data_IF_590485174475
#
_entry.id   IF_590485174475
#
_cell.length_a   1.000
_cell.length_b   1.000
_cell.length_c   1.000
_cell.angle_alpha   90.00
_cell.angle_beta   90.00
_cell.angle_gamma   90.00
#
_symmetry.space_group_name_H-M   'P 1'
#
loop_
_entity.id
_entity.type
_entity.pdbx_description
1 polymer ?
#
# COMPACT_ATOMS: atom_id res chain seq x y z
N UNK A 1 -14.77 54.92 -9.36
CA UNK A 1 -15.13 54.79 -8.66
C UNK A 1 -15.53 53.01 -9.02
N UNK A 2 -14.64 51.62 -9.33
CA UNK A 2 -15.09 50.82 -9.84
C UNK A 2 -15.29 49.89 -9.44
N UNK A 3 -15.68 48.86 -8.82
CA UNK A 3 -16.48 47.82 -7.64
C UNK A 3 -15.56 46.66 -8.83
N UNK A 4 -14.84 45.77 -8.49
CA UNK A 4 -14.10 44.82 -8.90
C UNK A 4 -14.78 43.66 -8.03
N UNK A 5 -15.58 43.07 -8.94
CA UNK A 5 -16.33 42.06 -8.18
C UNK A 5 -14.97 40.52 -8.26
N UNK A 6 -14.75 40.12 -7.31
CA UNK A 6 -13.89 39.05 -6.89
C UNK A 6 -14.91 37.73 -6.86
N UNK A 7 -14.52 36.93 -8.40
CA UNK A 7 -15.52 35.79 -8.86
C UNK A 7 -14.64 34.68 -7.44
N UNK A 8 -15.48 33.98 -6.81
CA UNK A 8 -14.77 33.00 -6.31
C UNK A 8 -14.98 31.61 -6.87
N UNK A 9 -13.86 30.74 -7.79
CA UNK A 9 -13.91 29.71 -8.25
C UNK A 9 -13.91 28.97 -6.77
N UNK A 10 -15.06 28.55 -6.44
CA UNK A 10 -15.12 27.35 -6.20
C UNK A 10 -14.90 26.20 -7.21
N UNK A 11 -13.79 25.39 -7.22
CA UNK A 11 -13.74 24.38 -8.01
C UNK A 11 -14.76 22.96 -7.34
N UNK A 12 -15.91 22.90 -8.13
CA UNK A 12 -16.49 21.47 -7.63
C UNK A 12 -15.57 20.20 -7.82
N UNK A 13 -14.87 19.95 -6.87
CA UNK A 13 -14.05 18.45 -6.85
C UNK A 13 -15.11 17.16 -7.14
N UNK A 14 -15.29 16.82 -8.28
CA UNK A 14 -16.17 16.16 -8.82
C UNK A 14 -15.28 15.03 -8.03
N UNK A 15 -16.69 14.73 -6.49
CA UNK A 15 -16.46 13.14 -6.04
C UNK A 15 -16.59 12.06 -7.02
N UNK A 16 -15.61 11.51 -7.30
CA UNK A 16 -15.72 10.25 -8.50
C UNK A 16 -15.75 8.75 -7.44
N UNK A 17 -17.27 8.55 -7.12
CA UNK A 17 -17.41 7.14 -6.41
C UNK A 17 -16.26 6.57 -7.39
N UNK A 18 -16.10 6.08 -6.74
CA UNK A 18 -14.98 4.45 -7.10
C UNK A 18 -16.39 3.31 -6.70
N UNK A 19 -16.40 2.43 -7.41
CA UNK A 19 -17.25 0.95 -6.94
C UNK A 19 -16.48 0.27 -5.96
N UNK A 20 -16.22 0.55 -4.40
CA UNK A 20 -15.75 0.38 -3.38
C UNK A 20 -14.72 -0.24 -2.77
N UNK A 21 -13.77 -1.01 -4.10
CA UNK A 21 -12.32 -1.11 -3.99
C UNK A 21 -11.34 -0.34 -4.07
N UNK A 22 -10.31 -0.44 -3.42
CA UNK A 22 -8.83 0.25 -3.47
C UNK A 22 -7.32 -1.16 -3.14
N UNK A 23 -6.57 -0.72 -4.16
CA UNK A 23 -5.12 -1.50 -4.33
C UNK A 23 -4.38 -0.31 -2.93
N UNK A 24 -3.90 -1.00 -2.14
CA UNK A 24 -2.90 -0.31 -1.48
C UNK A 24 -1.56 -1.19 -1.29
N UNK A 25 -0.74 -0.39 -1.61
CA UNK A 25 0.29 -1.06 -2.35
C UNK A 25 1.19 -0.15 -1.03
N UNK A 26 2.16 -0.97 -0.14
CA UNK A 26 2.42 -0.97 0.93
C UNK A 26 4.24 -0.89 1.09
N UNK A 27 4.73 -0.08 1.93
CA UNK A 27 6.15 0.64 1.51
C UNK A 27 6.91 -0.32 0.46
N UNK A 28 6.34 0.12 -0.88
CA UNK A 28 7.35 -0.36 -1.95
C UNK A 28 8.47 0.40 -2.20
N UNK A 29 9.23 0.95 -1.26
CA UNK A 29 10.41 1.97 -1.55
C UNK A 29 11.75 0.74 -1.78
N UNK A 30 12.69 1.58 -2.16
CA UNK A 30 14.01 1.53 -2.74
C UNK A 30 14.40 0.42 -2.00
N UNK A 31 14.76 0.79 -0.50
CA UNK A 31 15.27 0.21 0.53
C UNK A 31 15.06 -1.38 0.53
N UNK A 32 14.01 -1.72 0.06
CA UNK A 32 13.26 -2.89 0.10
C UNK A 32 13.73 -3.97 -1.15
N UNK A 33 14.44 -3.61 -1.87
CA UNK A 33 14.56 -3.92 -3.48
C UNK A 33 16.22 -3.83 -3.40
N UNK A 34 16.71 -3.08 -2.76
CA UNK A 34 18.31 -3.11 -3.16
C UNK A 34 19.22 -2.96 -1.64
N UNK A 35 20.19 -4.07 -1.62
CA UNK A 35 21.41 -3.96 -0.58
C UNK A 35 21.51 -2.77 0.35
N UNK A 36 21.40 -2.94 1.46
CA UNK A 36 21.37 -4.36 2.64
C UNK A 36 20.08 -5.07 2.85
N UNK A 37 19.07 -4.04 2.72
CA UNK A 37 17.94 -4.82 3.08
C UNK A 37 16.58 -4.84 2.24
N UNK A 38 17.07 -5.68 1.55
CA UNK A 38 16.37 -6.56 0.35
C UNK A 38 15.65 -7.43 0.78
N UNK A 39 14.06 -7.55 0.34
CA UNK A 39 13.35 -8.70 1.03
C UNK A 39 13.67 -9.80 -0.08
N UNK A 40 13.00 -10.77 0.37
CA UNK A 40 13.46 -11.94 -0.32
C UNK A 40 12.55 -12.27 -1.57
N UNK A 41 13.30 -12.54 -2.85
CA UNK A 41 12.67 -12.74 -4.60
C UNK A 41 11.99 -11.00 -4.37
N UNK A 42 12.84 -10.38 -3.87
CA UNK A 42 12.52 -9.06 -4.78
C UNK A 42 12.23 -8.68 -5.90
N UNK A 43 12.97 -9.20 -7.38
CA UNK A 43 12.65 -8.99 -8.14
C UNK A 43 11.38 -9.80 -8.89
N UNK A 44 10.88 -10.62 -8.10
CA UNK A 44 9.60 -11.10 -8.75
C UNK A 44 8.42 -10.61 -7.88
N UNK A 45 8.62 -9.79 -6.67
CA UNK A 45 7.55 -9.11 -5.65
C UNK A 45 7.39 -7.60 -6.15
N UNK A 46 8.38 -6.79 -6.73
CA UNK A 46 8.40 -5.95 -7.58
C UNK A 46 7.63 -6.36 -9.18
N UNK A 47 7.65 -7.59 -9.86
CA UNK A 47 6.82 -7.82 -11.03
C UNK A 47 5.40 -7.57 -10.51
N UNK A 48 5.21 -8.41 -9.64
CA UNK A 48 3.81 -8.85 -9.29
C UNK A 48 3.09 -7.19 -8.75
N UNK A 49 3.75 -6.46 -7.65
CA UNK A 49 3.37 -5.29 -7.59
C UNK A 49 3.08 -4.60 -8.84
N UNK A 50 3.91 -4.30 -10.04
CA UNK A 50 3.46 -3.88 -11.14
C UNK A 50 2.61 -4.05 -11.89
N UNK A 51 2.20 -5.31 -11.93
CA UNK A 51 1.04 -5.91 -12.97
C UNK A 51 -0.33 -5.86 -11.49
N UNK A 52 -0.21 -5.81 -11.01
CA UNK A 52 -1.35 -5.10 -9.92
C UNK A 52 -1.80 -3.96 -10.04
N UNK A 53 -0.58 -3.07 -10.00
CA UNK A 53 -0.99 -1.49 -10.27
C UNK A 53 -1.49 -0.89 -11.87
N UNK A 54 -1.26 -1.54 -12.38
CA UNK A 54 -1.13 -1.48 -13.79
C UNK A 54 -2.34 -2.61 -14.27
N UNK A 55 -2.90 -3.16 -13.63
CA UNK A 55 -4.14 -3.43 -13.80
C UNK A 55 -5.27 -2.96 -12.78
N UNK A 56 -4.95 -2.83 -11.41
CA UNK A 56 -6.32 -1.36 -10.79
C UNK A 56 -6.31 -0.25 -11.53
N UNK A 57 -5.22 0.22 -12.11
CA UNK A 57 -5.58 1.61 -13.06
C UNK A 57 -6.13 1.21 -14.50
N UNK A 58 -5.91 0.35 -14.88
CA UNK A 58 -6.49 -0.35 -16.47
C UNK A 58 -8.00 -0.66 -15.84
N UNK A 59 -8.17 -0.88 -14.88
CA UNK A 59 -9.76 -1.39 -14.34
C UNK A 59 -10.79 -0.08 -13.87
N UNK A 60 -9.76 1.63 -14.17
CA UNK A 60 -10.18 2.59 -12.89
C UNK A 60 -10.46 1.96 -11.64
N UNK A 61 -9.75 0.90 -10.84
CA UNK A 61 -9.72 1.46 -9.31
C UNK A 61 -8.57 2.27 -9.13
N UNK A 62 -9.03 2.50 -8.20
CA UNK A 62 -8.31 3.54 -7.24
C UNK A 62 -6.73 2.97 -6.82
N UNK A 63 -5.93 3.76 -6.65
CA UNK A 63 -4.35 2.70 -6.28
C UNK A 63 -3.86 4.16 -5.10
N UNK A 64 -3.32 3.37 -3.91
CA UNK A 64 -2.89 4.56 -2.76
C UNK A 64 -1.49 3.21 -2.36
N UNK A 65 -0.53 4.37 -1.97
CA UNK A 65 0.76 4.07 -1.61
C UNK A 65 0.73 4.37 -0.28
N UNK A 66 1.49 3.69 0.43
CA UNK A 66 1.84 4.34 1.90
C UNK A 66 3.39 4.12 2.19
N UNK A 67 3.90 4.78 2.72
CA UNK A 67 5.43 5.10 2.07
C UNK A 67 6.24 4.83 4.31
N UNK A 68 6.58 4.24 4.24
CA UNK A 68 7.20 4.46 5.73
C UNK A 68 8.43 5.50 6.19
N UNK A 69 8.57 6.34 7.21
CA UNK A 69 9.31 7.39 7.42
C UNK A 69 9.93 6.60 8.38
N UNK A 70 11.31 5.80 8.13
CA UNK A 70 12.31 5.45 9.54
C UNK A 70 12.46 6.28 10.00
N UNK A 71 13.78 5.59 11.07
CA UNK A 71 14.35 6.48 11.86
C UNK A 71 15.73 7.39 11.33
N UNK A 72 16.08 7.87 12.19
CA UNK A 72 17.68 8.55 11.28
C UNK A 72 18.57 7.75 11.11
N UNK A 73 18.63 6.57 11.99
CA UNK A 73 19.73 5.68 11.15
C UNK A 73 18.97 4.58 10.39
N UNK A 74 17.76 4.51 9.88
CA UNK A 74 17.10 3.85 9.11
C UNK A 74 17.29 4.16 7.76
N UNK A 75 17.88 2.98 6.62
CA UNK A 75 17.57 3.40 5.02
C UNK A 75 16.34 3.74 4.79
N UNK A 76 15.69 3.74 4.82
CA UNK A 76 13.95 4.55 4.78
C UNK A 76 13.94 6.18 5.58
N UNK A 77 15.20 6.52 6.82
CA UNK A 77 14.79 8.11 6.91
C UNK A 77 14.11 8.75 5.60
N UNK A 78 13.64 9.62 5.98
CA UNK A 78 13.03 10.83 4.74
C UNK A 78 14.01 11.72 4.45
N UNK A 79 13.88 11.63 2.79
CA UNK A 79 15.52 11.85 2.08
C UNK A 79 16.72 11.68 1.87
N UNK A 80 16.87 10.11 1.95
CA UNK A 80 17.40 9.41 1.66
C UNK A 80 17.16 8.32 0.66
N UNK A 81 18.10 7.65 -0.57
CA UNK A 81 17.65 7.61 -1.66
C UNK A 81 16.25 5.71 -1.28
N UNK A 82 17.33 5.29 -0.15
CA UNK A 82 16.23 4.09 0.15
C UNK A 82 15.12 4.62 0.51
N UNK A 83 14.66 5.69 0.95
CA UNK A 83 13.16 5.87 1.74
C UNK A 83 12.33 6.41 0.44
N UNK A 84 12.97 6.69 -1.18
CA UNK A 84 11.77 6.42 -2.12
C UNK A 84 11.11 5.71 -2.49
N UNK A 85 9.82 6.02 -2.80
CA UNK A 85 9.04 5.40 -3.66
C UNK A 85 10.13 4.39 -4.96
N UNK A 86 9.91 2.88 -5.14
CA UNK A 86 10.36 2.42 -6.47
C UNK A 86 9.85 2.92 -7.65
N UNK A 87 11.17 3.84 -8.22
CA UNK A 87 10.45 4.29 -9.57
C UNK A 87 9.58 3.26 -10.52
N UNK A 88 9.54 2.14 -10.78
CA UNK A 88 9.00 1.48 -11.52
C UNK A 88 7.12 1.49 -11.02
N UNK A 89 7.07 2.29 -9.38
CA UNK A 89 5.95 2.40 -8.90
C UNK A 89 5.05 3.19 -8.42
N UNK A 90 5.86 4.58 -9.33
CA UNK A 90 5.55 5.76 -8.83
C UNK A 90 3.83 6.06 -9.11
N UNK A 91 3.50 7.19 -8.23
CA UNK A 91 2.43 7.62 -7.97
C UNK A 91 1.98 8.08 -9.45
N UNK A 92 0.83 8.06 -9.74
CA UNK A 92 -0.01 8.87 -10.76
C UNK A 92 -0.59 9.76 -10.42
N UNK A 93 -0.89 10.89 -11.31
CA UNK A 93 -1.97 12.13 -11.24
C UNK A 93 -3.23 11.79 -10.24
N UNK A 94 -3.43 11.86 -9.14
CA UNK A 94 -4.71 11.76 -8.46
C UNK A 94 -4.43 10.73 -7.32
N UNK A 95 -3.33 9.54 -7.12
CA UNK A 95 -2.89 8.66 -6.38
C UNK A 95 -2.23 9.52 -5.33
N UNK A 96 -3.11 8.76 -4.03
CA UNK A 96 -2.60 9.23 -2.78
C UNK A 96 -1.04 8.41 -1.85
N UNK A 97 -0.28 9.51 -1.28
CA UNK A 97 0.95 8.57 -0.75
C UNK A 97 0.55 9.26 0.71
N UNK A 98 0.31 8.50 1.61
CA UNK A 98 -0.07 8.07 2.93
C UNK A 98 1.65 8.26 3.56
N UNK A 99 2.41 8.61 4.26
CA UNK A 99 3.19 8.57 5.34
C UNK A 99 2.73 8.10 6.67
N UNK A 100 3.87 7.18 7.00
CA UNK A 100 3.68 6.43 8.21
C UNK A 100 4.93 6.46 9.38
N UNK A 101 4.83 6.19 10.38
CA UNK A 101 6.07 6.54 11.12
C UNK A 101 5.88 4.79 11.98
N UNK A 102 4.72 3.79 11.71
CA UNK A 102 4.52 2.96 12.76
C UNK A 102 4.09 1.97 11.39
N UNK A 103 3.97 0.56 12.15
CA UNK A 103 4.02 -0.72 11.47
C UNK A 103 2.25 -0.68 10.72
N UNK A 104 1.39 0.31 11.63
CA UNK A 104 0.48 0.02 11.25
C UNK A 104 0.10 1.56 9.93
N UNK A 105 -0.43 1.07 9.07
CA UNK A 105 -0.63 2.31 8.01
C UNK A 105 -2.13 3.08 8.10
N UNK A 106 -3.04 3.11 9.13
CA UNK A 106 -3.74 3.62 9.93
C UNK A 106 -3.24 4.50 10.76
N UNK A 107 -2.20 4.80 11.34
CA UNK A 107 -1.89 5.40 12.54
C UNK A 107 -1.64 6.88 11.99
N UNK A 108 -2.53 7.69 12.83
CA UNK A 108 -1.77 8.89 12.08
C UNK A 108 -1.60 9.60 10.69
N UNK A 109 -2.55 9.02 9.85
CA UNK A 109 -2.35 9.15 8.30
C UNK A 109 -2.82 9.78 7.56
N UNK A 110 -4.34 9.78 7.82
CA UNK A 110 -5.71 10.18 7.13
C UNK A 110 -6.41 9.19 6.05
N UNK A 111 -5.68 8.08 6.18
CA UNK A 111 -6.15 6.66 5.25
C UNK A 111 -7.39 6.51 5.48
N UNK A 112 -7.46 6.10 6.93
CA UNK A 112 -9.05 5.68 7.28
C UNK A 112 -10.27 6.62 6.99
N UNK A 113 -9.71 8.00 7.29
CA UNK A 113 -10.82 9.11 6.36
C UNK A 113 -11.04 8.93 5.54
N UNK A 114 -9.93 9.38 4.43
CA UNK A 114 -9.77 8.94 2.95
C UNK A 114 -10.82 8.02 2.25
N UNK A 115 -10.51 6.50 2.91
CA UNK A 115 -11.26 5.56 2.42
C UNK A 115 -12.60 5.83 2.88
N UNK A 116 -13.29 6.18 4.22
CA UNK A 116 -14.69 6.01 4.22
C UNK A 116 -14.93 7.40 3.30
N UNK A 117 -14.75 8.62 3.41
CA UNK A 117 -15.12 9.38 2.18
C UNK A 117 -15.09 9.39 0.82
N UNK A 118 -14.11 8.63 0.65
CA UNK A 118 -14.51 7.67 -0.88
C UNK A 118 -15.47 6.60 -0.86
N UNK A 119 -16.04 6.00 0.37
CA UNK A 119 -16.98 5.19 0.24
C UNK A 119 -16.23 3.85 -0.47
N UNK A 120 -14.80 3.62 -0.10
CA UNK A 120 -14.11 2.28 -0.20
C UNK A 120 -14.41 1.64 0.95
N UNK A 121 -14.74 0.08 0.63
CA UNK A 121 -15.59 -1.06 1.29
C UNK A 121 -14.72 -2.37 1.38
N UNK A 122 -13.54 -1.66 0.08
CA UNK A 122 -12.77 -3.27 -0.01
C UNK A 122 -11.67 -2.63 -0.02
N UNK A 123 -10.59 -3.50 0.29
CA UNK A 123 -9.13 -3.18 0.12
C UNK A 123 -8.54 -4.17 -0.31
N UNK A 124 -7.55 -4.38 -1.31
CA UNK A 124 -6.36 -5.10 -1.61
C UNK A 124 -5.31 -4.93 -1.50
N UNK A 125 -4.62 -5.56 -0.44
CA UNK A 125 -3.36 -5.27 0.08
C UNK A 125 -2.04 -6.28 -0.56
N UNK A 126 -1.02 -5.45 -0.56
CA UNK A 126 0.32 -5.63 -1.25
C UNK A 126 1.12 -5.00 -0.36
N UNK A 127 2.70 -5.56 -0.11
CA UNK A 127 3.74 -4.15 -0.67
C UNK A 127 4.64 -5.28 1.03
N UNK A 128 5.50 -4.45 1.59
CA UNK A 128 6.31 -5.35 2.45
C UNK A 128 5.68 -4.16 3.68
N UNK A 129 6.48 -4.94 5.01
CA UNK A 129 7.15 -6.60 5.12
C UNK A 129 6.36 -7.48 5.69
N UNK A 130 5.92 -8.52 5.23
CA UNK A 130 5.23 -9.32 5.52
C UNK A 130 4.45 -9.65 6.72
N UNK A 131 5.71 -9.73 7.91
CA UNK A 131 5.90 -9.88 9.38
C UNK A 131 5.25 -8.81 10.18
N UNK A 132 5.29 -7.41 9.47
CA UNK A 132 5.40 -5.95 10.21
C UNK A 132 4.19 -5.36 9.98
N UNK A 133 4.73 -4.21 8.95
CA UNK A 133 3.82 -3.54 8.43
C UNK A 133 2.32 -4.32 7.64
N UNK A 134 2.32 -5.14 6.91
CA UNK A 134 1.78 -5.89 6.13
C UNK A 134 0.70 -6.80 7.02
N UNK A 135 1.32 -7.27 8.13
CA UNK A 135 0.58 -7.86 8.95
C UNK A 135 -0.23 -7.20 10.11
N UNK A 136 0.14 -5.36 10.06
CA UNK A 136 -0.47 -4.81 10.99
C UNK A 136 -1.30 -3.58 10.62
N UNK A 137 -1.46 -3.51 9.04
CA UNK A 137 -2.02 -2.82 8.24
C UNK A 137 -3.42 -3.84 7.45
N UNK A 138 -3.26 -5.00 7.40
CA UNK A 138 -3.82 -6.28 6.91
C UNK A 138 -4.90 -6.09 8.26
N UNK A 139 -4.62 -6.54 9.70
CA UNK A 139 -5.41 -6.78 10.76
C UNK A 139 -6.52 -5.10 11.00
N UNK A 140 -5.67 -4.02 10.72
CA UNK A 140 -6.06 -3.17 11.01
C UNK A 140 -7.64 -2.69 10.04
N UNK A 141 -7.07 -2.96 8.81
CA UNK A 141 -8.37 -2.76 7.94
C UNK A 141 -9.22 -3.64 8.30
N UNK A 142 -9.03 -5.12 8.82
CA UNK A 142 -10.19 -5.80 8.95
C UNK A 142 -10.94 -5.45 10.12
N UNK A 143 -10.34 -4.78 11.15
CA UNK A 143 -10.85 -4.14 12.42
C UNK A 143 -11.79 -3.16 12.31
N UNK A 144 -11.67 -2.32 11.06
CA UNK A 144 -12.10 -1.47 11.02
C UNK A 144 -13.73 -1.84 9.95
N UNK A 145 -13.64 -2.46 9.60
CA UNK A 145 -14.74 -3.54 9.12
C UNK A 145 -14.75 -3.46 7.34
N UNK A 146 -13.43 -3.13 6.75
CA UNK A 146 -13.44 -3.44 5.62
C UNK A 146 -13.29 -5.14 4.85
N UNK A 147 -14.16 -5.50 3.93
CA UNK A 147 -13.50 -6.62 3.21
C UNK A 147 -12.13 -6.66 2.55
N UNK A 148 -11.21 -7.29 3.39
CA UNK A 148 -9.62 -7.11 2.84
C UNK A 148 -9.25 -8.67 2.02
N UNK A 149 -8.69 -8.27 0.65
CA UNK A 149 -7.79 -9.39 0.35
C UNK A 149 -6.40 -9.32 -0.08
N UNK A 150 -5.78 -10.04 1.05
CA UNK A 150 -4.26 -9.43 0.93
C UNK A 150 -3.61 -10.78 -0.17
N UNK A 151 -3.01 -10.05 -1.00
CA UNK A 151 -2.49 -10.86 -2.36
C UNK A 151 -1.15 -11.48 -1.88
N UNK A 152 -1.52 -12.61 -1.54
CA UNK A 152 -0.19 -13.83 -1.07
C UNK A 152 0.57 -14.35 -1.55
N UNK A 153 1.39 -13.48 -2.71
CA UNK A 153 2.76 -13.92 -3.45
C UNK A 153 3.05 -12.67 -3.81
N UNK A 154 2.03 -11.37 -3.25
CA UNK A 154 2.76 -9.97 -3.65
C UNK A 154 2.86 -9.24 -2.21
N UNK A 155 3.73 -9.97 -1.28
CA UNK A 155 4.21 -9.58 -0.03
C UNK A 155 5.54 -10.32 0.19
N UNK A 156 6.63 -9.82 1.02
CA UNK A 156 7.75 -10.49 1.10
C UNK A 156 8.12 -10.17 2.87
N UNK A 157 9.31 -10.64 2.83
CA UNK A 157 10.42 -9.86 4.01
C UNK A 157 11.47 -10.47 3.77
N UNK A 158 12.49 -10.33 4.77
CA UNK A 158 13.48 -10.68 4.69
C UNK A 158 13.79 -11.86 5.50
N UNK A 159 14.99 -13.11 4.90
CA UNK A 159 15.48 -14.02 5.69
C UNK A 159 16.41 -13.85 7.42
N UNK A 160 16.21 -14.51 8.25
CA UNK A 160 16.85 -14.04 9.59
C UNK A 160 18.04 -15.40 9.60
N UNK A 161 18.71 -14.92 10.57
CA UNK A 161 19.72 -16.05 10.37
C UNK A 161 19.09 -17.62 11.10
N UNK A 162 17.85 -17.83 11.86
CA UNK A 162 17.31 -18.90 12.09
C UNK A 162 16.14 -19.16 11.21
N UNK A 163 15.35 -17.95 10.57
CA UNK A 163 14.08 -18.67 9.90
C UNK A 163 14.14 -17.70 8.79
N UNK A 164 13.75 -18.55 7.31
CA UNK A 164 13.74 -18.62 6.19
C UNK A 164 12.66 -17.11 5.95
N UNK A 165 12.80 -16.39 5.01
CA UNK A 165 11.72 -15.71 4.74
C UNK A 165 10.37 -16.04 3.91
N UNK A 166 10.35 -17.06 3.20
CA UNK A 166 9.82 -18.22 3.08
C UNK A 166 8.84 -19.08 4.25
N UNK A 167 9.43 -19.17 5.15
CA UNK A 167 8.87 -19.60 6.26
C UNK A 167 7.92 -19.01 7.37
N UNK A 168 8.48 -17.44 7.04
CA UNK A 168 7.55 -16.34 7.39
C UNK A 168 6.66 -15.83 7.16
N UNK A 169 6.49 -15.73 5.31
CA UNK A 169 5.61 -15.50 4.72
C UNK A 169 4.54 -16.36 4.60
N UNK A 170 5.17 -17.64 4.61
CA UNK A 170 3.93 -19.04 4.61
C UNK A 170 3.30 -18.58 6.28
N UNK A 171 3.74 -18.47 7.21
CA UNK A 171 3.02 -18.53 8.53
C UNK A 171 1.77 -17.38 8.27
N UNK A 172 2.64 -15.51 8.17
CA UNK A 172 1.94 -14.88 8.28
C UNK A 172 0.83 -14.89 7.18
N UNK A 173 0.57 -15.68 5.64
CA UNK A 173 -0.11 -15.92 5.14
C UNK A 173 -1.02 -16.79 6.15
N UNK A 174 -0.87 -17.99 6.21
CA UNK A 174 -2.17 -18.54 7.54
C UNK A 174 -2.64 -18.01 8.47
N UNK A 175 -1.91 -16.94 9.07
CA UNK A 175 -2.28 -16.55 10.34
C UNK A 175 -3.44 -15.54 9.90
N UNK A 176 -3.25 -14.73 8.78
CA UNK A 176 -4.14 -13.54 8.47
C UNK A 176 -5.24 -14.23 7.29
N UNK A 177 -4.83 -15.40 6.77
CA UNK A 177 -6.16 -15.94 5.97
C UNK A 177 -7.12 -16.54 6.98
N UNK A 178 -7.37 -16.34 7.88
CA UNK A 178 -7.83 -17.05 8.81
C UNK A 178 -9.06 -15.37 9.81
N UNK A 179 -8.34 -14.53 8.65
CA UNK A 179 -9.28 -12.98 9.43
C UNK A 179 -9.53 -12.69 7.69
N UNK A 180 -8.82 -12.90 7.09
CA UNK A 180 -9.36 -12.40 5.45
C UNK A 180 -9.20 -12.82 4.33
N UNK A 181 -9.49 -12.68 3.16
CA UNK A 181 -9.50 -13.66 1.70
C UNK A 181 -7.91 -13.56 1.65
N UNK A 182 -7.56 -14.73 1.42
CA UNK A 182 -6.15 -14.33 0.38
C UNK A 182 -6.65 -14.78 -1.07
N UNK A 183 -5.32 -14.23 -1.94
CA UNK A 183 -5.59 -14.11 -3.36
C UNK A 183 -4.39 -14.22 -3.93
N UNK A 184 -3.73 -15.16 -4.78
CA UNK A 184 -2.89 -14.84 -5.53
C UNK A 184 -2.61 -13.71 -6.96
N UNK A 185 -1.83 -13.20 -6.86
CA UNK A 185 -2.00 -11.94 -8.06
C UNK A 185 -2.44 -12.17 -9.00
N UNK A 186 -2.51 -13.79 -10.10
CA UNK A 186 -3.27 -13.86 -11.05
C UNK A 186 -4.54 -14.12 -10.43
N UNK A 187 -5.53 -14.15 -9.24
CA UNK A 187 -6.62 -14.35 -8.96
C UNK A 187 -7.15 -13.03 -8.68
N UNK A 188 -6.60 -12.53 -8.43
CA UNK A 188 -6.94 -11.04 -8.31
C UNK A 188 -7.77 -10.60 -9.23
N UNK A 189 -9.06 -9.53 -9.11
CA UNK A 189 -9.75 -9.34 -10.07
C UNK A 189 -10.07 -7.78 -9.79
N UNK A 190 -9.81 -6.89 -10.23
CA UNK A 190 -10.33 -5.21 -10.41
C UNK A 190 -11.39 -5.70 -11.14
N UNK A 191 -12.72 -5.03 -10.64
CA UNK A 191 -14.05 -4.74 -11.64
C UNK A 191 -15.08 -2.67 -11.24
#
# INVERSE_FOLDING_TARGET
>A
MVAVIARSYRSAQRVVRYAGAMLLVVDAQVNQFEPPMAVDDGPAILRRLKELVSRARAAGVPVAFVQNDGGEIDPDFPGTPGWALHPDLLPTDGERVYRKTTTDSFHETGLLEDLRAAGITELVIAGMQSNHCIDATTRRAASEGFAVTLVSDAHSTFSFTDEPAASIIARQNAALGALVSLATTAEVTFR
#
